data_IF_897073758284
#
_entry.id   IF_897073758284
#
_cell.length_a   1.000
_cell.length_b   1.000
_cell.length_c   1.000
_cell.angle_alpha   90.00
_cell.angle_beta   90.00
_cell.angle_gamma   90.00
#
_symmetry.space_group_name_H-M   'P 1'
#
loop_
_entity.id
_entity.type
_entity.pdbx_description
1 polymer ?
#
# COMPACT_ATOMS: atom_id res chain seq x y z
N UNK A 1 -24.45 -2.95 2.82
CA UNK A 1 -23.93 -2.06 3.04
C UNK A 1 -24.37 -0.66 2.18
N UNK A 2 -25.07 0.32 2.61
CA UNK A 2 -24.85 1.79 1.69
C UNK A 2 -23.75 2.36 1.66
N UNK A 3 -23.11 2.69 0.11
CA UNK A 3 -21.74 3.29 -0.25
C UNK A 3 -21.65 4.44 0.92
N UNK A 4 -22.59 4.93 0.77
CA UNK A 4 -22.40 6.47 2.02
C UNK A 4 -22.26 5.70 3.66
N UNK A 5 -22.30 4.55 3.81
CA UNK A 5 -21.95 4.05 4.95
C UNK A 5 -20.49 3.73 5.24
N UNK A 6 -19.61 2.83 3.70
CA UNK A 6 -18.64 2.70 3.61
C UNK A 6 -17.41 3.72 3.53
N UNK A 7 -18.33 5.12 3.15
CA UNK A 7 -17.38 6.65 3.31
C UNK A 7 -16.92 6.46 4.55
N UNK A 8 -17.80 6.39 5.42
CA UNK A 8 -17.46 7.07 6.85
C UNK A 8 -16.31 6.05 7.52
N UNK A 9 -16.11 5.22 7.19
CA UNK A 9 -15.13 4.53 7.82
C UNK A 9 -13.57 4.08 6.83
N UNK A 10 -13.80 4.62 5.76
CA UNK A 10 -12.53 5.02 4.91
C UNK A 10 -11.36 5.28 5.88
N UNK A 11 -11.38 6.37 6.27
CA UNK A 11 -10.50 6.71 7.10
C UNK A 11 -9.73 5.48 8.12
N UNK A 12 -10.60 5.05 8.99
CA UNK A 12 -10.36 3.86 9.66
C UNK A 12 -9.82 2.85 9.11
N UNK A 13 -10.11 2.00 7.92
CA UNK A 13 -9.85 1.50 7.34
C UNK A 13 -8.64 1.76 6.92
N UNK A 14 -7.88 3.06 6.28
CA UNK A 14 -6.42 3.66 6.33
C UNK A 14 -5.92 3.15 7.39
N UNK A 15 -6.26 3.66 8.53
CA UNK A 15 -5.73 3.61 9.71
C UNK A 15 -5.11 2.13 9.66
N UNK A 16 -6.06 0.79 9.84
CA UNK A 16 -6.28 -0.62 10.06
C UNK A 16 -4.58 -1.16 9.28
N UNK A 17 -4.81 -0.60 7.80
CA UNK A 17 -2.99 -0.91 6.91
C UNK A 17 -2.28 -0.60 7.56
N UNK A 18 -2.46 0.78 8.27
CA UNK A 18 -0.92 1.29 8.56
C UNK A 18 -0.66 0.41 9.84
N UNK A 19 -1.80 0.33 10.98
CA UNK A 19 -1.29 -0.32 11.90
C UNK A 19 -0.27 -1.43 11.48
N UNK A 20 -0.91 -3.20 10.90
CA UNK A 20 -0.77 -3.75 10.60
C UNK A 20 0.61 -3.58 9.82
N UNK A 21 1.02 -2.40 8.98
CA UNK A 21 2.25 -1.89 8.30
C UNK A 21 3.21 -1.81 9.37
N UNK A 22 3.17 -1.41 10.36
CA UNK A 22 3.94 -0.56 11.79
C UNK A 22 3.91 -1.76 12.50
N UNK A 23 2.78 -2.65 13.11
CA UNK A 23 3.13 -3.50 14.00
C UNK A 23 2.99 -2.88 15.34
N UNK A 24 2.44 -1.55 15.30
CA UNK A 24 2.28 -0.88 16.40
C UNK A 24 1.43 0.31 16.57
N UNK A 25 0.56 0.53 17.65
CA UNK A 25 -0.37 1.41 17.29
C UNK A 25 0.37 2.77 18.27
N UNK A 26 1.76 3.01 18.87
CA UNK A 26 1.88 4.07 19.32
C UNK A 26 2.66 4.48 17.84
N UNK A 27 3.76 3.73 16.61
CA UNK A 27 4.38 4.18 15.53
C UNK A 27 3.15 4.52 14.58
N UNK A 28 2.11 4.30 14.39
CA UNK A 28 1.49 4.97 13.76
C UNK A 28 0.35 5.64 14.41
N UNK A 29 0.30 6.15 15.44
CA UNK A 29 -0.21 7.48 16.13
C UNK A 29 0.59 8.38 15.72
N UNK A 30 2.47 7.83 15.87
CA UNK A 30 3.78 9.12 15.86
C UNK A 30 3.43 9.38 13.86
N UNK A 31 3.48 8.47 13.12
CA UNK A 31 3.06 8.73 11.71
C UNK A 31 2.24 9.47 11.00
N UNK A 32 0.84 9.63 11.89
CA UNK A 32 0.09 10.31 11.54
C UNK A 32 -0.43 11.60 12.16
N UNK A 33 0.09 11.41 13.08
CA UNK A 33 0.35 12.58 14.13
C UNK A 33 -0.97 12.49 14.96
N UNK A 34 -1.38 11.31 15.20
CA UNK A 34 -2.49 11.52 15.92
C UNK A 34 -2.20 10.65 17.60
N UNK A 35 -2.86 10.85 18.73
CA UNK A 35 -2.18 9.83 19.58
C UNK A 35 -2.86 8.07 19.80
N UNK A 36 -1.77 7.20 20.40
CA UNK A 36 -2.19 5.92 20.72
C UNK A 36 -3.82 5.02 20.69
N UNK A 37 -4.03 5.98 21.75
CA UNK A 37 -5.67 6.10 22.13
C UNK A 37 -6.85 6.25 20.72
N UNK A 38 -6.38 7.01 20.03
CA UNK A 38 -7.03 7.63 18.78
C UNK A 38 -7.26 6.65 18.00
N UNK A 39 -5.85 5.86 17.80
CA UNK A 39 -5.91 4.67 16.34
C UNK A 39 -6.23 3.33 17.23
N UNK A 40 -6.28 3.08 18.60
CA UNK A 40 -6.79 2.10 19.32
C UNK A 40 -8.59 2.34 18.92
N UNK A 41 -9.40 3.67 18.87
CA UNK A 41 -10.44 3.77 19.09
C UNK A 41 -11.22 3.91 17.33
N UNK A 42 -10.00 3.64 16.57
CA UNK A 42 -10.40 3.77 14.84
C UNK A 42 -10.13 1.79 14.65
N UNK A 43 -9.65 1.27 15.56
CA UNK A 43 -9.42 0.06 15.11
C UNK A 43 -10.81 -0.89 16.00
N UNK A 44 -11.21 -0.17 17.19
CA UNK A 44 -12.33 -0.84 17.66
C UNK A 44 -13.66 -0.36 17.53
N UNK A 45 -13.47 0.74 16.50
CA UNK A 45 -14.97 0.89 15.24
C UNK A 45 -15.00 0.40 14.33
N UNK A 46 -13.59 -0.36 13.60
CA UNK A 46 -13.69 -1.10 12.79
C UNK A 46 -14.46 -2.58 13.33
N UNK A 47 -14.01 -3.21 13.98
CA UNK A 47 -14.19 -4.35 14.73
C UNK A 47 -15.55 -4.59 15.03
N UNK A 48 -16.36 -3.33 15.35
CA UNK A 48 -17.58 -3.29 15.92
C UNK A 48 -18.45 -3.21 14.67
N UNK A 49 -18.33 -2.90 13.45
CA UNK A 49 -18.44 -2.58 12.38
C UNK A 49 -18.89 -3.65 11.72
N UNK A 50 -17.52 -4.79 11.44
CA UNK A 50 -17.71 -5.93 10.81
C UNK A 50 -18.32 -7.09 11.93
N UNK A 51 -18.35 -6.70 13.36
CA UNK A 51 -18.81 -7.58 13.67
C UNK A 51 -17.88 -8.78 14.40
N UNK A 52 -16.54 -8.80 14.38
CA UNK A 52 -15.31 -9.49 14.30
C UNK A 52 -14.10 -8.56 14.90
N UNK A 53 -13.33 -9.59 15.53
CA UNK A 53 -12.36 -8.98 15.86
C UNK A 53 -10.81 -9.19 14.64
N UNK A 54 -9.96 -8.12 14.73
CA UNK A 54 -9.40 -7.64 13.43
C UNK A 54 -7.92 -8.09 13.98
N UNK A 55 -7.63 -8.09 14.96
CA UNK A 55 -6.31 -7.75 15.50
C UNK A 55 -6.27 -8.43 16.87
N UNK A 56 -4.96 -9.38 16.87
CA UNK A 56 -4.95 -10.24 18.57
C UNK A 56 -3.91 -9.03 19.01
N UNK A 57 -4.49 -8.58 19.76
CA UNK A 57 -3.17 -7.99 21.34
C UNK A 57 -2.60 -8.46 21.86
N UNK A 58 -1.46 -9.53 21.64
CA UNK A 58 -0.47 -9.46 23.06
C UNK A 58 0.05 -8.44 23.26
N UNK A 59 1.06 -8.31 24.40
CA UNK A 59 1.54 -7.61 25.01
C UNK A 59 3.06 -7.88 24.47
N UNK A 60 3.46 -7.99 23.45
CA UNK A 60 4.66 -8.00 22.37
C UNK A 60 4.06 -8.05 20.77
N UNK A 61 3.01 -8.07 20.61
CA UNK A 61 2.91 -8.40 18.79
C UNK A 61 1.61 -8.08 18.38
N UNK A 62 1.43 -7.54 17.75
CA UNK A 62 0.24 -7.18 16.90
C UNK A 62 0.07 -8.41 15.84
N UNK A 63 -1.03 -8.96 15.59
CA UNK A 63 -1.35 -10.06 14.88
C UNK A 63 -2.80 -9.99 13.98
N UNK A 64 -2.59 -9.62 12.91
CA UNK A 64 -3.59 -10.12 12.23
C UNK A 64 -4.23 -11.39 12.35
N UNK A 65 -5.81 -11.43 12.81
CA UNK A 65 -6.37 -12.76 13.02
C UNK A 65 -7.06 -13.53 11.55
N UNK A 66 -7.15 -14.61 11.53
CA UNK A 66 -7.59 -14.99 10.09
C UNK A 66 -8.94 -14.12 9.40
N UNK A 67 -10.24 -13.78 10.30
CA UNK A 67 -11.03 -13.04 9.93
C UNK A 67 -10.47 -11.62 9.40
N UNK A 68 -9.46 -10.89 10.12
CA UNK A 68 -8.46 -9.98 9.83
C UNK A 68 -7.88 -9.96 8.40
N UNK A 69 -7.41 -10.58 7.58
CA UNK A 69 -6.68 -11.28 6.72
C UNK A 69 -7.27 -10.63 5.67
N UNK A 70 -8.70 -11.41 5.34
CA UNK A 70 -9.24 -10.88 4.32
C UNK A 70 -10.10 -9.35 4.08
N UNK A 71 -9.68 -9.18 5.32
CA UNK A 71 -10.73 -7.48 4.92
C UNK A 71 -9.29 -6.69 5.24
N UNK A 72 -7.85 -6.79 5.11
CA UNK A 72 -6.87 -6.40 5.57
C UNK A 72 -6.34 -6.38 3.79
N UNK A 73 -6.24 -7.26 3.19
CA UNK A 73 -6.28 -7.55 1.78
C UNK A 73 -7.00 -6.37 1.02
N UNK A 74 -8.24 -6.38 1.16
CA UNK A 74 -9.20 -5.75 0.57
C UNK A 74 -9.18 -3.75 1.01
N UNK A 75 -9.10 -3.67 2.13
CA UNK A 75 -8.18 -2.50 2.65
C UNK A 75 -6.73 -1.79 2.05
N UNK A 76 -5.99 -2.67 2.01
CA UNK A 76 -5.20 -2.62 1.57
C UNK A 76 -4.94 -2.01 -0.39
N UNK A 77 -5.83 -2.97 -0.73
CA UNK A 77 -6.20 -2.74 -1.94
C UNK A 77 -6.97 -0.78 -2.49
N UNK A 78 -7.82 -0.98 -1.45
CA UNK A 78 -8.52 0.66 -1.23
C UNK A 78 -7.12 1.52 -0.89
N UNK A 79 -6.37 1.54 -0.22
CA UNK A 79 -5.57 2.57 0.07
C UNK A 79 -4.35 2.31 -1.15
N UNK A 80 -4.01 1.43 -1.61
CA UNK A 80 -3.38 1.58 -3.03
C UNK A 80 -3.70 2.23 -4.30
N UNK A 81 -5.23 2.13 -4.46
CA UNK A 81 -5.71 2.64 -5.43
C UNK A 81 -5.86 4.28 -5.10
N UNK A 82 -5.80 4.64 -3.93
CA UNK A 82 -5.84 5.96 -3.14
C UNK A 82 -4.86 6.40 -3.73
N UNK A 83 -3.74 5.82 -3.87
CA UNK A 83 -2.14 6.42 -3.48
C UNK A 83 -2.39 6.45 -5.24
N UNK A 84 -2.60 5.35 -6.19
CA UNK A 84 -2.69 5.57 -7.34
C UNK A 84 -3.45 7.20 -7.61
N UNK A 85 -4.45 7.31 -7.44
CA UNK A 85 -5.10 8.61 -7.94
C UNK A 85 -4.13 9.90 -7.21
N UNK A 86 -3.54 9.64 -6.42
CA UNK A 86 -2.73 10.77 -6.00
C UNK A 86 -1.44 10.75 -6.82
N UNK A 87 -0.89 9.61 -6.86
CA UNK A 87 0.12 9.65 -7.97
C UNK A 87 -0.08 10.30 -9.46
N UNK A 88 -1.15 10.05 -10.32
CA UNK A 88 -1.93 9.80 -11.09
C UNK A 88 -2.14 11.90 -11.54
N UNK A 89 -2.55 12.09 -10.34
CA UNK A 89 -2.63 14.03 -10.52
C UNK A 89 -1.11 14.70 -10.48
N UNK A 90 -0.32 14.18 -10.09
CA UNK A 90 1.60 14.37 -10.27
C UNK A 90 1.96 14.33 -11.19
N UNK A 91 1.17 13.15 -11.92
CA UNK A 91 1.93 12.75 -13.32
C UNK A 91 1.32 13.57 -14.26
N UNK A 92 0.35 14.62 -14.20
CA UNK A 92 -0.18 15.53 -14.88
C UNK A 92 1.00 17.00 -15.24
N UNK A 93 1.73 16.93 -13.96
CA UNK A 93 2.37 18.48 -13.53
C UNK A 93 4.30 17.71 -13.84
N UNK A 94 4.18 16.61 -13.66
CA UNK A 94 5.43 15.97 -13.74
C UNK A 94 6.18 15.16 -14.90
N UNK A 95 7.42 15.16 -15.20
CA UNK A 95 7.87 13.86 -15.96
C UNK A 95 8.43 12.91 -15.47
N UNK A 96 8.21 11.68 -15.77
CA UNK A 96 8.23 10.33 -15.12
C UNK A 96 10.18 10.44 -14.71
N UNK A 97 10.40 10.07 -13.41
CA UNK A 97 11.35 10.19 -13.24
C UNK A 97 12.05 9.23 -11.77
N UNK A 98 13.42 9.05 -12.10
CA UNK A 98 13.47 8.01 -11.05
C UNK A 98 14.44 6.35 -12.12
N UNK A 99 14.45 5.04 -10.59
CA UNK A 99 15.06 4.25 -10.70
C UNK A 99 14.34 2.98 -10.74
N UNK A 100 13.87 2.63 -11.91
CA UNK A 100 13.10 0.75 -11.80
C UNK A 100 13.95 0.11 -11.67
N UNK A 101 13.48 -1.12 -10.77
CA UNK A 101 15.14 -2.19 -10.77
C UNK A 101 14.12 -3.30 -10.86
N UNK A 102 14.51 -3.91 -11.79
CA UNK A 102 13.78 -5.66 -12.42
C UNK A 102 14.72 -7.05 -12.10
N UNK A 103 13.94 -7.97 -12.22
CA UNK A 103 14.82 -9.13 -12.19
C UNK A 103 14.15 -9.67 -13.38
N UNK A 104 14.49 -10.50 -14.35
CA UNK A 104 13.94 -11.10 -15.09
C UNK A 104 14.57 -12.12 -15.74
N UNK A 105 14.17 -13.08 -15.87
CA UNK A 105 15.02 -14.57 -16.91
C UNK A 105 15.90 -13.95 -18.49
N UNK A 106 17.09 -14.47 -18.61
CA UNK A 106 17.74 -13.50 -19.50
C UNK A 106 17.09 -14.02 -21.00
N UNK A 107 16.47 -14.55 -21.14
CA UNK A 107 15.45 -14.61 -22.62
C UNK A 107 14.92 -13.67 -22.55
N UNK A 108 14.09 -13.11 -21.61
CA UNK A 108 13.21 -11.86 -21.67
C UNK A 108 13.67 -11.03 -21.61
N UNK A 109 15.19 -10.55 -20.63
CA UNK A 109 15.43 -9.16 -20.93
C UNK A 109 16.22 -8.97 -22.19
N UNK A 110 17.18 -10.06 -22.77
CA UNK A 110 17.47 -9.81 -23.95
C UNK A 110 16.81 -9.77 -25.29
N UNK A 111 15.51 -10.72 -25.51
CA UNK A 111 14.34 -10.96 -26.76
C UNK A 111 13.23 -9.71 -26.16
N UNK A 112 12.99 -9.63 -25.17
CA UNK A 112 11.64 -8.90 -25.12
C UNK A 112 11.86 -7.29 -24.69
N UNK A 113 12.85 -7.34 -23.66
CA UNK A 113 12.78 -5.95 -23.14
C UNK A 113 14.08 -5.08 -24.41
N UNK A 114 15.19 -5.61 -24.01
CA UNK A 114 16.28 -5.25 -24.25
C UNK A 114 15.90 -4.52 -25.81
N UNK A 115 15.16 -5.41 -26.91
CA UNK A 115 14.64 -4.12 -28.06
C UNK A 115 14.39 -2.75 -27.73
N UNK A 116 13.31 -2.64 -26.90
CA UNK A 116 11.97 -1.22 -27.12
C UNK A 116 13.27 -0.65 -25.67
N UNK A 117 14.38 -0.89 -25.19
CA UNK A 117 15.28 0.18 -24.18
C UNK A 117 15.14 1.59 -24.59
N UNK A 118 15.80 1.47 -25.81
CA UNK A 118 16.66 2.62 -26.36
C UNK A 118 15.23 3.67 -26.41
N UNK A 119 13.70 3.19 -27.13
CA UNK A 119 12.58 4.12 -27.01
C UNK A 119 11.93 4.57 -26.00
N UNK A 120 12.32 3.72 -24.63
CA UNK A 120 11.70 4.01 -23.81
C UNK A 120 12.40 5.08 -22.78
N UNK A 121 13.51 5.16 -23.12
CA UNK A 121 14.64 6.38 -22.73
C UNK A 121 14.86 7.59 -23.42
N UNK A 122 14.12 7.02 -24.80
CA UNK A 122 14.02 8.64 -26.14
C UNK A 122 12.89 9.01 -25.21
N UNK A 123 11.79 8.21 -24.79
CA UNK A 123 10.26 9.24 -24.44
C UNK A 123 10.56 9.21 -22.97
N UNK A 124 11.27 8.79 -22.08
CA UNK A 124 11.35 8.88 -20.52
C UNK A 124 12.61 8.81 -20.40
N UNK A 125 13.49 10.52 -20.82
CA UNK A 125 14.50 10.41 -20.22
C UNK A 125 15.26 10.35 -18.68
N UNK A 126 14.31 10.68 -17.78
CA UNK A 126 14.89 10.58 -16.40
C UNK A 126 14.41 9.28 -16.04
N UNK A 127 13.93 8.44 -16.43
CA UNK A 127 14.02 6.89 -16.28
C UNK A 127 15.20 6.72 -16.23
N UNK A 128 15.89 5.42 -15.25
CA UNK A 128 16.99 4.86 -15.18
C UNK A 128 15.93 3.25 -14.40
N UNK A 129 17.07 2.16 -15.51
CA UNK A 129 16.20 0.91 -15.15
C UNK A 129 17.90 0.27 -14.78
N UNK A 130 17.59 -0.48 -13.82
CA UNK A 130 18.77 -1.72 -13.22
C UNK A 130 17.85 -2.98 -13.88
N UNK A 131 18.51 -3.88 -14.71
CA UNK A 131 17.80 -5.01 -14.92
C UNK A 131 18.69 -6.31 -14.21
N UNK A 132 18.15 -7.00 -13.66
CA UNK A 132 19.30 -8.31 -12.82
C UNK A 132 18.81 -9.50 -13.95
N UNK A 133 19.60 -9.84 -14.88
CA UNK A 133 19.42 -10.93 -15.53
C UNK A 133 19.96 -12.29 -15.33
N UNK A 134 18.48 -13.17 -14.65
CA UNK A 134 19.07 -14.38 -14.07
C UNK A 134 18.74 -15.50 -14.52
N UNK A 135 18.99 -16.96 -14.41
CA UNK A 135 18.76 -17.89 -15.02
C UNK A 135 17.76 -18.78 -15.36
#
# INVERSE_FOLDING_TARGET
MSTNQTIHYLQEMAIFVKVVETGSFSETARQMGATPSAISRAISRLEKLFGTRLLQRTTRKLRLIESGQQIYVNCLDMVNAAQAVMESSGQFHSEPQGTVRMSVPKAVGHFMLHPHMPECFQRYPKIDVQMLLED
#
